data_IF_282118336372
#
_entry.id   IF_282118336372
#
_cell.length_a   1.000
_cell.length_b   1.000
_cell.length_c   1.000
_cell.angle_alpha   90.00
_cell.angle_beta   90.00
_cell.angle_gamma   90.00
#
_symmetry.space_group_name_H-M   'P 1'
#
loop_
_entity.id
_entity.type
_entity.pdbx_description
1 polymer ?
#
# COMPACT_ATOMS: atom_id res chain seq x y z
N UNK A 1 1.63 -6.62 -29.09
CA UNK A 1 1.98 -7.46 -28.40
C UNK A 1 2.50 -6.68 -26.64
N UNK A 2 1.46 -6.99 -25.94
CA UNK A 2 1.24 -5.98 -24.56
C UNK A 2 2.46 -6.77 -23.55
N UNK A 3 3.19 -6.58 -23.35
CA UNK A 3 3.99 -6.52 -22.37
C UNK A 3 3.39 -6.02 -21.25
N UNK A 4 2.57 -6.84 -20.32
CA UNK A 4 2.08 -6.58 -18.91
C UNK A 4 3.03 -6.64 -18.38
N UNK A 5 4.61 -5.96 -18.11
CA UNK A 5 5.24 -5.82 -16.71
C UNK A 5 3.88 -5.77 -15.24
N UNK A 6 3.73 -7.01 -15.31
CA UNK A 6 3.69 -7.59 -13.93
C UNK A 6 4.99 -7.67 -13.18
N UNK A 7 4.78 -6.15 -12.42
CA UNK A 7 6.06 -5.68 -11.45
C UNK A 7 5.22 -6.68 -10.47
N UNK A 8 5.26 -7.97 -10.27
CA UNK A 8 5.06 -9.04 -9.14
C UNK A 8 6.22 -7.98 -7.88
N UNK A 9 5.33 -7.32 -7.14
CA UNK A 9 6.14 -6.80 -6.13
C UNK A 9 5.86 -8.29 -4.79
N UNK A 10 7.86 -8.80 -4.63
CA UNK A 10 8.27 -9.52 -3.70
C UNK A 10 7.66 -9.37 -2.50
N UNK A 11 7.75 -10.63 -1.61
CA UNK A 11 7.47 -10.34 0.12
C UNK A 11 8.09 -11.55 0.53
N UNK A 12 8.35 -11.12 2.21
CA UNK A 12 9.14 -12.53 2.64
C UNK A 12 8.40 -13.23 3.12
N UNK A 13 6.80 -13.25 3.31
CA UNK A 13 5.97 -14.63 3.29
C UNK A 13 4.93 -14.05 2.19
N UNK A 14 4.01 -14.70 2.04
CA UNK A 14 2.64 -14.48 1.18
C UNK A 14 1.54 -14.41 1.91
N UNK A 15 1.61 -13.09 2.27
CA UNK A 15 0.28 -12.59 2.57
C UNK A 15 -0.69 -11.08 1.61
N UNK A 16 -1.86 -11.26 1.82
CA UNK A 16 -2.39 -9.94 1.38
C UNK A 16 -2.65 -8.90 2.15
N UNK A 17 -2.39 -7.95 1.23
CA UNK A 17 -2.66 -5.95 2.37
C UNK A 17 -3.05 -5.53 0.66
N UNK A 18 -4.77 -4.97 1.25
CA UNK A 18 -5.35 -3.73 0.17
C UNK A 18 -6.15 -2.62 1.19
N UNK A 19 -6.33 -1.61 0.43
CA UNK A 19 -7.14 -0.79 0.97
C UNK A 19 -8.29 -0.92 0.52
N UNK A 20 -9.59 -0.58 1.40
CA UNK A 20 -11.18 -0.68 0.33
C UNK A 20 -11.87 0.71 1.08
N UNK A 21 -12.35 0.93 0.35
CA UNK A 21 -12.87 2.50 0.54
C UNK A 21 -14.58 1.80 1.52
N UNK A 22 -14.66 2.41 2.76
CA UNK A 22 -15.71 1.87 3.92
C UNK A 22 -16.59 2.97 3.71
N UNK A 23 -16.79 4.01 2.89
CA UNK A 23 -18.04 5.11 2.84
C UNK A 23 -17.70 5.92 3.63
N UNK A 24 -18.50 7.51 3.40
CA UNK A 24 -18.29 8.18 3.84
C UNK A 24 -16.96 9.04 4.39
N UNK A 25 -16.17 8.91 2.72
CA UNK A 25 -14.56 9.39 2.99
C UNK A 25 -13.62 8.47 3.83
N UNK A 26 -13.94 7.36 4.35
CA UNK A 26 -13.18 6.70 5.10
C UNK A 26 -12.79 5.56 4.11
N UNK A 27 -11.49 5.04 4.36
CA UNK A 27 -10.55 4.08 3.79
C UNK A 27 -10.69 3.06 5.05
N UNK A 28 -10.37 1.78 4.97
CA UNK A 28 -9.23 0.52 5.45
C UNK A 28 -8.55 0.16 4.75
N UNK A 29 -7.38 -0.11 5.81
CA UNK A 29 -6.28 -1.23 5.01
C UNK A 29 -6.70 -2.58 5.57
N UNK A 30 -6.66 -3.64 4.87
CA UNK A 30 -7.53 -5.36 5.16
C UNK A 30 -5.83 -5.54 4.82
N UNK A 31 -5.45 -6.44 6.06
CA UNK A 31 -4.29 -7.52 6.00
C UNK A 31 -5.22 -8.56 6.31
N UNK A 32 -4.83 -9.59 5.57
CA UNK A 32 -4.87 -11.03 5.83
C UNK A 32 -3.75 -11.68 5.30
N UNK A 33 -3.43 -13.02 6.42
CA UNK A 33 -2.56 -14.00 6.51
C UNK A 33 -3.16 -15.19 7.20
N UNK A 34 -2.98 -16.22 6.51
CA UNK A 34 -3.75 -17.72 7.33
C UNK A 34 -5.06 -16.97 7.72
N UNK A 35 -5.48 -17.57 8.33
CA UNK A 35 -7.00 -17.48 9.61
C UNK A 35 -7.21 -15.85 10.00
N UNK A 36 -5.90 -15.09 10.23
CA UNK A 36 -6.06 -13.73 10.62
C UNK A 36 -6.49 -12.76 9.12
N UNK A 37 -7.67 -12.03 9.58
CA UNK A 37 -8.02 -10.77 9.31
C UNK A 37 -8.13 -9.39 9.97
N UNK A 38 -7.29 -8.87 9.73
CA UNK A 38 -7.14 -7.11 10.51
C UNK A 38 -7.62 -6.46 9.69
N UNK A 39 -8.22 -5.34 10.26
CA UNK A 39 -9.11 -4.19 9.68
C UNK A 39 -8.08 -2.52 10.22
N UNK A 40 -7.89 -1.74 9.78
CA UNK A 40 -7.17 -0.69 9.87
C UNK A 40 -7.77 0.77 9.27
N UNK A 41 -8.71 1.71 10.06
CA UNK A 41 -8.81 2.90 9.68
C UNK A 41 -7.87 3.81 8.90
N UNK A 42 -8.34 4.46 7.80
CA UNK A 42 -7.10 5.32 7.22
C UNK A 42 -7.79 6.36 7.14
N UNK A 43 -7.17 7.79 7.54
CA UNK A 43 -7.86 9.00 7.39
C UNK A 43 -7.64 9.42 5.95
N UNK A 44 -8.46 10.08 5.36
CA UNK A 44 -8.52 10.67 4.15
C UNK A 44 -6.88 11.00 3.36
N UNK A 45 -5.94 11.54 4.72
CA UNK A 45 -4.71 12.00 4.17
C UNK A 45 -3.85 10.72 4.02
N UNK A 46 -4.23 9.84 4.97
CA UNK A 46 -3.13 8.89 5.30
C UNK A 46 -3.30 8.28 3.70
N UNK A 47 -4.73 8.27 3.37
CA UNK A 47 -5.09 7.68 1.70
C UNK A 47 -4.61 8.04 0.72
N UNK A 48 -4.25 9.64 0.79
CA UNK A 48 -3.65 10.47 -0.50
C UNK A 48 -2.25 10.14 -0.41
N UNK A 49 -1.83 10.19 0.69
CA UNK A 49 -0.53 9.67 0.68
C UNK A 49 0.24 8.42 0.45
N UNK A 50 -0.90 7.55 1.07
CA UNK A 50 -0.66 5.98 0.06
C UNK A 50 -0.74 6.47 -1.38
N UNK A 51 -2.02 6.72 -1.90
CA UNK A 51 -1.88 6.94 -3.22
C UNK A 51 -0.70 7.45 -4.06
N UNK A 52 -0.57 8.67 -3.14
CA UNK A 52 0.76 9.63 -3.88
C UNK A 52 2.23 8.46 -4.20
N UNK A 53 2.40 7.47 -2.94
CA UNK A 53 3.78 6.52 -3.05
C UNK A 53 3.03 5.39 -3.63
N UNK A 54 1.79 5.08 -4.09
CA UNK A 54 1.88 3.98 -4.65
C UNK A 54 2.45 4.22 -6.50
N UNK A 55 2.14 5.73 -6.36
CA UNK A 55 1.79 6.08 -8.01
C UNK A 55 3.76 6.34 -8.09
N UNK A 56 4.21 6.72 -7.42
CA UNK A 56 6.02 6.84 -7.57
C UNK A 56 6.67 5.87 -6.78
N UNK A 57 6.30 5.13 -5.58
CA UNK A 57 7.30 4.19 -4.96
C UNK A 57 6.40 3.18 -4.70
N UNK A 58 6.12 2.28 -5.39
CA UNK A 58 4.66 0.94 -4.98
C UNK A 58 5.68 0.39 -3.81
N UNK A 59 6.64 0.12 -3.74
CA UNK A 59 7.11 -0.81 -2.47
C UNK A 59 6.97 -0.26 -1.42
N UNK A 60 7.43 1.46 -1.22
CA UNK A 60 7.04 2.06 0.05
C UNK A 60 5.54 2.29 0.35
N UNK A 61 5.23 2.44 -0.74
CA UNK A 61 3.58 2.58 -0.61
C UNK A 61 2.88 1.05 0.30
N UNK A 62 3.03 -0.05 -0.24
CA UNK A 62 2.73 -0.60 0.42
C UNK A 62 3.43 -1.30 1.74
N UNK A 63 4.64 -1.35 2.21
CA UNK A 63 5.23 -1.07 3.54
C UNK A 63 4.85 0.35 4.19
N UNK A 64 4.29 1.10 3.97
CA UNK A 64 3.56 2.74 4.54
C UNK A 64 2.38 1.92 4.63
N UNK A 65 1.67 1.38 4.16
CA UNK A 65 0.24 0.96 4.54
C UNK A 65 0.15 -0.50 5.75
N UNK A 66 1.23 -1.77 5.58
CA UNK A 66 1.51 -2.26 6.67
C UNK A 66 1.96 -1.76 8.02
N UNK A 67 2.92 -0.41 8.02
CA UNK A 67 2.78 -0.37 8.98
C UNK A 67 1.73 0.64 10.28
N UNK A 68 0.39 0.33 9.41
CA UNK A 68 -0.81 1.01 10.27
C UNK A 68 -1.39 -0.12 10.46
N UNK A 69 -1.09 -1.56 10.67
CA UNK A 69 -1.50 -2.78 11.24
C UNK A 69 -1.35 -2.86 12.01
N UNK A 70 -2.09 -2.59 13.31
CA UNK A 70 -1.75 -3.76 14.56
C UNK A 70 -2.19 -5.03 14.79
N UNK A 71 -0.54 -5.45 15.08
CA UNK A 71 -0.84 -6.72 15.14
C UNK A 71 -0.73 -7.39 16.89
N UNK A 72 -0.95 -6.56 17.43
CA UNK A 72 -2.02 -6.88 18.80
C UNK A 72 -2.73 -8.22 18.96
N UNK A 73 -2.82 -8.52 20.07
CA UNK A 73 -3.33 -10.36 20.01
C UNK A 73 -3.18 -11.10 18.97
N UNK A 74 -2.66 -11.01 18.22
CA UNK A 74 -2.10 -11.66 16.81
C UNK A 74 -0.62 -12.49 17.97
N UNK A 75 -0.05 -13.73 17.15
CA UNK A 75 1.23 -14.58 17.25
C UNK A 75 2.36 -13.57 16.28
N UNK A 76 2.16 -12.57 15.71
CA UNK A 76 2.72 -11.97 15.04
C UNK A 76 3.30 -10.26 15.17
N UNK A 77 4.44 -9.94 14.29
CA UNK A 77 4.82 -8.72 14.74
C UNK A 77 4.84 -7.90 13.15
N UNK A 78 4.97 -6.92 13.45
CA UNK A 78 5.19 -5.90 11.75
C UNK A 78 6.67 -6.14 11.13
N UNK A 79 7.93 -6.79 11.77
CA UNK A 79 8.58 -7.02 10.95
C UNK A 79 8.68 -8.28 10.79
N UNK A 80 7.68 -9.51 10.81
CA UNK A 80 7.64 -10.73 10.48
C UNK A 80 7.27 -10.85 8.66
N UNK A 81 6.96 -9.21 8.64
CA UNK A 81 6.22 -9.11 7.16
C UNK A 81 6.81 -7.85 6.10
N UNK A 82 7.07 -8.12 4.97
CA UNK A 82 7.87 -6.81 4.04
C UNK A 82 7.90 -6.89 2.97
N UNK A 83 7.40 -5.65 1.95
CA UNK A 83 7.69 -5.78 0.89
C UNK A 83 9.19 -5.88 0.39
N UNK A 84 9.44 -6.98 -0.65
CA UNK A 84 11.31 -6.60 -0.55
C UNK A 84 11.20 -5.65 -1.75
N UNK A 85 12.40 -5.30 -2.37
CA UNK A 85 12.74 -4.68 -3.61
C UNK A 85 13.32 -2.98 -3.26
N UNK A 86 13.80 -2.19 -3.77
CA UNK A 86 14.13 -1.37 -4.36
C UNK A 86 13.16 -0.23 -5.04
N UNK A 87 12.26 1.01 -4.38
CA UNK A 87 11.79 1.65 -5.74
C UNK A 87 12.88 2.33 -6.63
N UNK A 88 12.57 2.31 -7.59
CA UNK A 88 13.33 3.59 -8.65
C UNK A 88 13.31 4.59 -8.26
N UNK A 89 13.80 5.65 -8.64
CA UNK A 89 13.33 6.85 -8.62
C UNK A 89 12.35 7.14 -9.47
N UNK A 90 11.34 8.09 -9.54
CA UNK A 90 10.39 8.62 -10.75
C UNK A 90 10.92 9.29 -11.27
N UNK A 91 10.17 9.16 -12.73
CA UNK A 91 10.83 10.28 -13.93
C UNK A 91 9.88 11.55 -13.68
N UNK A 92 10.53 12.95 -13.76
CA UNK A 92 9.58 13.99 -14.10
C UNK A 92 8.37 14.15 -14.39
N UNK A 93 8.13 12.89 -15.32
CA UNK A 93 7.15 13.06 -16.30
C UNK A 93 5.96 12.25 -15.18
N UNK A 94 6.68 11.26 -14.64
CA UNK A 94 5.62 10.63 -13.49
C UNK A 94 5.21 11.39 -11.90
N UNK A 95 5.86 12.31 -11.84
CA UNK A 95 5.67 13.15 -10.85
C UNK A 95 4.71 14.23 -11.23
N UNK A 96 4.92 14.95 -12.60
CA UNK A 96 3.73 15.72 -13.42
C UNK A 96 2.70 15.33 -13.57
N UNK A 97 2.54 13.87 -13.73
CA UNK A 97 1.27 13.26 -14.16
C UNK A 97 0.40 13.33 -12.46
N UNK A 98 1.62 12.56 -11.61
CA UNK A 98 0.76 12.80 -10.49
C UNK A 98 0.24 13.79 -9.78
N UNK A 99 1.08 15.29 -9.70
CA UNK A 99 0.23 16.61 -9.72
C UNK A 99 -0.78 16.71 -10.81
N UNK A 100 -1.14 16.21 -11.48
CA UNK A 100 -2.28 16.20 -12.52
C UNK A 100 -3.26 15.63 -12.41
N UNK A 101 -3.31 14.36 -11.46
CA UNK A 101 -4.16 13.31 -10.80
C UNK A 101 -4.34 13.68 -9.23
N UNK A 102 -3.47 14.65 -8.52
CA UNK A 102 -3.94 14.53 -7.09
C UNK A 102 -4.87 15.77 -7.11
N UNK A 103 -4.96 16.71 -7.77
CA UNK A 103 -5.91 18.29 -7.93
C UNK A 103 -7.31 17.65 -8.07
N UNK A 104 -7.63 16.17 -8.72
CA UNK A 104 -9.07 15.32 -8.68
C UNK A 104 -9.17 14.80 -7.56
N UNK A 105 -8.71 14.83 -6.52
CA UNK A 105 -8.46 13.79 -5.24
C UNK A 105 -9.07 14.76 -4.52
#
# INVERSE_FOLDING_TARGET
MGRKQKNIIETNKPFSLRVIYAGGGMYEVVFAYQEIKLYQPLSNEQYREYRKLCYLYPVRAKNYLLDFINFEGTPYKRSDFEFLGKDKEPTKEMITLWQEIEKGL
#
